data_IF_545182505633
#
_entry.id   IF_545182505633
#
_cell.length_a   1.000
_cell.length_b   1.000
_cell.length_c   1.000
_cell.angle_alpha   90.00
_cell.angle_beta   90.00
_cell.angle_gamma   90.00
#
_symmetry.space_group_name_H-M   'P 1'
#
loop_
_entity.id
_entity.type
_entity.pdbx_description
1 polymer ?
#
# COMPACT_ATOMS: atom_id res chain seq x y z
N UNK A 1 -1.24 -48.61 -15.54
CA UNK A 1 -2.07 -47.72 -14.79
C UNK A 1 -1.93 -48.05 -13.57
N UNK A 2 -1.19 -48.59 -12.95
CA UNK A 2 -1.45 -48.71 -11.53
C UNK A 2 -0.65 -47.54 -10.98
N UNK A 3 0.18 -47.36 -11.30
CA UNK A 3 1.00 -46.17 -10.90
C UNK A 3 0.30 -44.77 -10.81
N UNK A 4 -0.44 -44.61 -11.98
CA UNK A 4 -1.65 -43.29 -11.95
C UNK A 4 -2.15 -43.45 -10.61
N UNK A 5 -2.94 -44.16 -10.16
CA UNK A 5 -3.54 -44.41 -9.21
C UNK A 5 -2.99 -43.78 -7.70
N UNK A 6 -2.01 -44.95 -7.58
CA UNK A 6 -1.22 -44.41 -6.51
C UNK A 6 -0.33 -42.86 -6.50
N UNK A 7 -0.31 -42.45 -7.58
CA UNK A 7 -0.01 -41.03 -7.34
C UNK A 7 -1.33 -40.20 -7.26
N UNK A 8 -2.21 -40.54 -7.74
CA UNK A 8 -3.99 -39.86 -6.98
C UNK A 8 -4.09 -40.06 -5.29
N UNK A 9 -3.57 -41.10 -4.79
CA UNK A 9 -3.82 -41.62 -3.67
C UNK A 9 -3.34 -40.78 -2.79
N UNK A 10 -1.56 -40.93 -3.24
CA UNK A 10 -0.47 -40.26 -2.72
C UNK A 10 -1.07 -38.95 -2.55
N UNK A 11 -1.58 -37.55 -3.74
CA UNK A 11 -1.90 -36.49 -3.61
C UNK A 11 -3.22 -36.51 -2.35
N UNK A 12 -3.82 -37.09 -2.66
CA UNK A 12 -5.17 -37.11 -1.71
C UNK A 12 -4.62 -36.89 -0.06
N UNK A 13 -3.47 -37.51 -0.04
CA UNK A 13 -3.25 -37.27 1.48
C UNK A 13 -2.31 -36.63 1.52
N UNK A 14 -1.93 -36.17 0.90
CA UNK A 14 -1.32 -34.41 1.12
C UNK A 14 -1.92 -33.65 1.29
N UNK A 15 -3.01 -33.25 0.03
CA UNK A 15 -3.86 -32.69 0.44
C UNK A 15 -4.77 -32.20 1.67
N UNK A 16 -5.46 -33.79 2.26
CA UNK A 16 -6.02 -33.62 3.04
C UNK A 16 -5.19 -33.19 4.46
N UNK A 17 -3.82 -33.50 4.57
CA UNK A 17 -2.98 -33.18 5.50
C UNK A 17 -2.61 -31.83 5.13
N UNK A 18 -2.74 -30.91 4.20
CA UNK A 18 -2.43 -29.38 4.10
C UNK A 18 -3.85 -29.20 4.53
N UNK A 19 -5.05 -29.77 4.14
CA UNK A 19 -6.54 -28.87 4.29
C UNK A 19 -6.34 -29.25 6.40
N UNK A 20 -5.97 -29.96 6.98
CA UNK A 20 -6.06 -29.80 7.89
C UNK A 20 -5.34 -29.27 8.84
N UNK A 21 -4.43 -28.50 8.12
CA UNK A 21 -3.58 -28.10 8.77
C UNK A 21 -3.55 -26.28 8.42
N UNK A 22 -4.31 -26.22 7.49
CA UNK A 22 -4.47 -24.80 7.05
C UNK A 22 -5.46 -24.19 7.56
N UNK A 23 -6.71 -24.58 8.11
CA UNK A 23 -7.61 -24.36 9.49
C UNK A 23 -7.00 -23.41 10.03
N UNK A 24 -6.32 -24.37 11.05
CA UNK A 24 -5.65 -23.24 12.97
C UNK A 24 -4.76 -22.42 12.39
N UNK A 25 -4.15 -22.71 10.83
CA UNK A 25 -3.15 -21.61 10.48
C UNK A 25 -3.91 -20.15 10.25
N UNK A 26 -5.04 -20.07 9.19
CA UNK A 26 -5.39 -19.38 9.08
C UNK A 26 -6.50 -18.70 10.29
N UNK A 27 -6.98 -19.44 11.26
CA UNK A 27 -7.39 -19.17 12.44
C UNK A 27 -6.47 -17.84 13.34
N UNK A 28 -5.43 -18.64 13.27
CA UNK A 28 -4.30 -17.59 14.14
C UNK A 28 -3.70 -16.86 13.57
N UNK A 29 -3.52 -16.30 12.01
CA UNK A 29 -3.59 -14.96 11.01
C UNK A 29 -4.41 -14.10 11.43
N UNK A 30 -5.78 -14.95 11.64
CA UNK A 30 -7.42 -13.99 11.96
C UNK A 30 -7.19 -13.52 13.14
N UNK A 31 -6.90 -14.01 13.87
CA UNK A 31 -7.30 -13.80 15.37
C UNK A 31 -7.48 -12.14 16.05
N UNK A 32 -6.10 -11.74 15.19
CA UNK A 32 -6.31 -10.45 15.71
C UNK A 32 -7.44 -9.34 15.29
N UNK A 33 -7.96 -9.58 14.00
CA UNK A 33 -8.86 -9.22 13.24
C UNK A 33 -10.17 -9.33 14.19
N UNK A 34 -10.64 -10.66 14.82
CA UNK A 34 -11.48 -11.08 15.41
C UNK A 34 -11.62 -10.28 16.80
N UNK A 35 -10.61 -10.45 17.36
CA UNK A 35 -10.40 -9.59 18.82
C UNK A 35 -10.29 -7.99 18.43
N UNK A 36 -9.99 -7.44 17.64
CA UNK A 36 -10.36 -6.29 17.34
C UNK A 36 -12.05 -5.28 16.65
N UNK A 37 -12.57 -6.86 16.33
CA UNK A 37 -14.18 -6.84 16.23
C UNK A 37 -15.06 -6.85 17.50
N UNK A 38 -14.32 -8.00 18.05
CA UNK A 38 -15.06 -8.18 19.86
C UNK A 38 -14.66 -6.88 20.78
N UNK A 39 -13.81 -6.37 20.70
CA UNK A 39 -12.92 -5.10 21.34
C UNK A 39 -14.21 -4.02 21.12
N UNK A 40 -14.35 -3.72 19.74
CA UNK A 40 -15.27 -2.81 19.36
C UNK A 40 -16.97 -3.05 19.38
N UNK A 41 -17.03 -3.85 19.35
CA UNK A 41 -18.57 -4.57 20.11
C UNK A 41 -18.75 -4.46 21.32
N UNK A 42 -17.69 -4.57 22.12
CA UNK A 42 -17.98 -4.42 23.31
C UNK A 42 -17.86 -2.84 24.05
N UNK A 43 -16.85 -2.10 23.19
CA UNK A 43 -17.10 -0.60 23.40
C UNK A 43 -17.92 0.01 23.00
N UNK A 44 -18.60 -0.33 21.70
CA UNK A 44 -19.83 -0.06 20.59
C UNK A 44 -20.46 -0.73 20.22
N UNK A 45 -21.56 -1.07 20.70
CA UNK A 45 -22.64 -1.95 20.58
C UNK A 45 -23.21 -1.41 19.43
N UNK A 46 -23.70 -0.06 19.12
CA UNK A 46 -24.43 0.35 18.20
C UNK A 46 -23.85 1.18 16.51
N UNK A 47 -22.74 0.64 17.00
CA UNK A 47 -21.84 1.46 15.68
C UNK A 47 -21.17 0.10 14.77
N UNK A 48 -20.91 0.14 12.95
CA UNK A 48 -20.65 -0.70 12.75
C UNK A 48 -18.88 -0.87 12.56
N UNK A 49 -18.56 -2.05 12.66
CA UNK A 49 -17.05 -2.06 12.92
C UNK A 49 -16.17 -1.58 11.62
N UNK A 50 -15.62 -0.30 11.52
CA UNK A 50 -14.82 -0.44 10.13
C UNK A 50 -13.15 -0.59 10.66
N UNK A 51 -12.36 -1.44 9.90
CA UNK A 51 -10.91 -1.45 10.17
C UNK A 51 -10.24 -0.39 10.05
N UNK A 52 -9.73 0.21 10.72
CA UNK A 52 -8.51 1.12 10.64
C UNK A 52 -7.51 1.00 9.28
N UNK A 53 -7.51 -0.03 9.09
CA UNK A 53 -6.26 -0.21 7.43
C UNK A 53 -6.87 -0.12 6.11
N UNK A 54 -8.52 0.01 6.29
CA UNK A 54 -9.84 0.37 5.13
C UNK A 54 -8.97 1.95 5.04
N UNK A 55 -8.50 2.33 3.61
CA UNK A 55 -8.60 3.52 2.94
C UNK A 55 -10.06 4.65 3.01
N UNK A 56 -10.04 5.56 3.77
CA UNK A 56 -11.32 6.41 3.46
C UNK A 56 -11.70 6.58 2.13
N UNK A 57 -11.58 6.96 0.86
CA UNK A 57 -11.27 6.51 -0.45
C UNK A 57 -12.33 5.04 -0.89
N UNK A 58 -12.10 4.35 -0.05
CA UNK A 58 -13.23 2.83 -0.19
C UNK A 58 -14.60 3.20 -0.37
N UNK A 59 -14.90 4.13 0.47
CA UNK A 59 -16.40 4.42 0.47
C UNK A 59 -16.99 5.29 -0.60
N UNK A 60 -16.26 5.82 -1.58
CA UNK A 60 -16.51 7.01 -2.56
C UNK A 60 -16.72 6.03 -3.56
N UNK A 61 -16.09 4.71 -3.69
CA UNK A 61 -16.22 3.92 -5.09
C UNK A 61 -17.73 3.53 -5.47
N UNK A 62 -18.17 3.34 -7.04
CA UNK A 62 -19.53 3.14 -6.91
C UNK A 62 -19.69 2.35 -6.70
N UNK A 63 -21.09 1.54 -6.62
CA UNK A 63 -21.89 0.16 -6.62
C UNK A 63 -21.33 0.15 -7.96
N UNK A 64 -21.55 -1.58 -8.17
CA UNK A 64 -21.22 -2.51 -7.15
C UNK A 64 -20.04 -2.69 -6.18
N UNK A 65 -19.15 -2.30 -6.80
CA UNK A 65 -17.48 -2.07 -6.14
C UNK A 65 -17.51 -1.56 -4.39
N UNK A 66 -18.34 -0.84 -4.19
CA UNK A 66 -18.43 -0.57 -3.01
C UNK A 66 -18.32 -1.89 -1.53
N UNK A 67 -18.22 -1.38 -0.95
CA UNK A 67 -17.78 -2.43 0.51
C UNK A 67 -19.19 -0.98 1.28
N UNK A 68 -19.82 -2.04 1.71
CA UNK A 68 -21.38 -1.38 2.51
C UNK A 68 -20.47 -1.33 3.87
N UNK A 69 -20.89 -0.99 5.30
CA UNK A 69 -21.14 -1.50 6.89
C UNK A 69 -22.51 -2.00 6.51
N UNK A 70 -22.01 -2.89 6.67
CA UNK A 70 -23.32 -4.19 6.71
C UNK A 70 -22.47 -5.83 6.06
N UNK A 71 -21.44 -5.73 5.59
CA UNK A 71 -20.60 -6.66 5.19
C UNK A 71 -20.77 -6.83 3.18
N UNK A 72 -20.35 -8.07 2.65
CA UNK A 72 -20.80 -8.27 1.19
C UNK A 72 -22.34 -8.50 0.81
N UNK A 73 -22.62 -8.35 -0.45
CA UNK A 73 -23.65 -8.57 -0.44
C UNK A 73 -23.88 -10.09 -1.01
N UNK A 74 -25.06 -11.12 -1.13
CA UNK A 74 -25.51 -12.06 -1.23
C UNK A 74 -24.53 -12.71 -2.44
N UNK A 75 -24.39 -11.61 -3.67
CA UNK A 75 -23.75 -12.05 -4.77
C UNK A 75 -22.13 -11.58 -4.69
N UNK A 76 -21.79 -10.89 -3.60
CA UNK A 76 -20.33 -11.18 -3.43
C UNK A 76 -19.91 -12.22 -2.73
N UNK A 77 -21.05 -12.63 -1.90
CA UNK A 77 -20.52 -13.67 -0.58
C UNK A 77 -20.48 -15.23 -1.35
N UNK A 78 -21.30 -15.08 -2.52
CA UNK A 78 -21.68 -16.61 -3.13
C UNK A 78 -20.05 -16.87 -3.47
N UNK A 79 -19.38 -15.86 -4.19
CA UNK A 79 -18.04 -16.36 -4.39
C UNK A 79 -17.27 -17.29 -3.50
N UNK A 80 -17.27 -17.31 -2.08
CA UNK A 80 -16.67 -17.31 -0.98
C UNK A 80 -17.72 -18.78 -0.92
N UNK A 81 -18.93 -18.80 -0.72
CA UNK A 81 -19.75 -19.89 -0.67
C UNK A 81 -18.79 -20.98 -1.76
N UNK A 82 -18.47 -20.87 -3.11
CA UNK A 82 -18.29 -21.35 -4.28
C UNK A 82 -17.07 -21.83 -4.26
N UNK A 83 -15.80 -21.05 -3.59
CA UNK A 83 -14.66 -22.14 -3.08
C UNK A 83 -14.92 -23.19 -2.33
N UNK A 84 -15.91 -23.19 -1.10
CA UNK A 84 -16.05 -24.54 -0.46
C UNK A 84 -16.95 -25.53 -1.33
N UNK A 85 -17.54 -24.93 -2.33
CA UNK A 85 -18.03 -26.16 -3.27
C UNK A 85 -17.04 -27.10 -4.18
N UNK A 86 -16.33 -26.30 -4.78
CA UNK A 86 -15.61 -26.64 -5.50
C UNK A 86 -14.29 -27.50 -4.86
N UNK A 87 -13.88 -26.69 -3.61
CA UNK A 87 -13.19 -28.07 -2.95
C UNK A 87 -13.50 -29.30 -2.66
N UNK A 88 -14.64 -29.51 -2.31
CA UNK A 88 -15.62 -30.98 -1.89
C UNK A 88 -15.95 -31.68 -3.53
N UNK A 89 -15.91 -31.05 -4.23
CA UNK A 89 -15.98 -31.90 -5.82
C UNK A 89 -15.36 -32.63 -6.54
N UNK A 90 -15.67 -33.69 -6.17
CA UNK A 90 -14.99 -35.12 -6.95
C UNK A 90 -14.74 -34.70 -8.07
N UNK A 91 -14.11 -33.80 -9.22
CA UNK A 91 -13.89 -34.26 -10.15
C UNK A 91 -12.33 -32.79 -10.30
N UNK A 92 -11.51 -33.56 -10.91
CA UNK A 92 -10.49 -33.16 -11.71
C UNK A 92 -10.75 -32.53 -12.82
N UNK A 93 -11.34 -31.27 -12.70
CA UNK A 93 -10.90 -29.87 -13.40
C UNK A 93 -10.28 -29.14 -13.27
N UNK A 94 -8.77 -29.56 -13.21
CA UNK A 94 -7.88 -28.56 -13.31
C UNK A 94 -8.70 -27.43 -14.22
N UNK A 95 -9.04 -26.09 -13.46
CA UNK A 95 -9.27 -25.53 -14.60
C UNK A 95 -7.63 -24.42 -15.26
N UNK A 96 -7.79 -25.58 -16.53
CA UNK A 96 -6.76 -24.61 -17.44
C UNK A 96 -6.84 -23.23 -17.78
N UNK A 97 -6.56 -22.17 -16.81
CA UNK A 97 -6.71 -20.92 -17.16
C UNK A 97 -5.55 -20.94 -18.49
N UNK A 98 -5.73 -21.54 -19.34
CA UNK A 98 -5.43 -21.65 -21.07
C UNK A 98 -6.10 -20.29 -21.84
N UNK A 99 -5.06 -19.00 -21.88
CA UNK A 99 -5.05 -18.25 -22.95
C UNK A 99 -5.78 -18.79 -24.24
N UNK A 100 -7.38 -19.11 -24.54
CA UNK A 100 -7.68 -19.58 -25.75
C UNK A 100 -7.97 -18.18 -27.03
N UNK A 101 -6.60 -17.66 -27.48
CA UNK A 101 -6.88 -17.36 -28.20
C UNK A 101 -7.28 -18.16 -29.61
N UNK A 102 -9.29 -17.80 -29.95
CA UNK A 102 -9.48 -18.76 -30.54
C UNK A 102 -10.71 -17.73 -31.35
N UNK A 103 -10.65 -16.80 -31.95
CA UNK A 103 -11.52 -16.27 -32.48
C UNK A 103 -12.71 -17.23 -33.18
N UNK A 104 -13.83 -17.05 -32.48
CA UNK A 104 -15.53 -17.72 -33.21
C UNK A 104 -16.23 -16.57 -32.86
N UNK A 105 -16.89 -15.86 -33.62
CA UNK A 105 -17.71 -15.27 -33.74
C UNK A 105 -18.99 -15.06 -32.99
N UNK A 106 -19.51 -14.09 -32.17
CA UNK A 106 -20.61 -13.84 -31.35
C UNK A 106 -21.69 -13.44 -32.91
N UNK A 107 -23.09 -14.34 -32.61
CA UNK A 107 -23.77 -13.56 -33.77
C UNK A 107 -24.62 -12.46 -33.09
N UNK A 108 -24.12 -11.43 -34.48
CA UNK A 108 -24.95 -10.46 -33.92
C UNK A 108 -26.64 -10.09 -34.70
N UNK A 109 -27.36 -9.95 -33.66
CA UNK A 109 -28.55 -9.86 -32.91
C UNK A 109 -28.80 -8.48 -32.29
N UNK A 110 -29.31 -7.30 -33.06
CA UNK A 110 -30.15 -6.74 -32.42
C UNK A 110 -29.51 -5.35 -33.20
N UNK A 111 -29.68 -5.01 -34.79
CA UNK A 111 -30.45 -3.53 -35.51
C UNK A 111 -31.51 -3.49 -35.18
N UNK A 112 -31.16 -2.47 -34.21
CA UNK A 112 -33.30 -1.72 -34.07
C UNK A 112 -32.93 0.01 -33.81
N UNK A 113 -33.02 0.94 -34.76
CA UNK A 113 -32.80 2.29 -35.02
C UNK A 113 -33.21 2.43 -33.73
N UNK A 114 -32.08 4.21 -33.15
CA UNK A 114 -32.11 5.39 -32.46
C UNK A 114 -31.57 6.20 -33.23
N UNK A 115 -32.47 7.47 -33.30
CA UNK A 115 -32.48 8.78 -33.90
C UNK A 115 -30.96 9.10 -33.52
N UNK A 116 -30.38 10.09 -34.37
CA UNK A 116 -29.57 11.27 -33.87
C UNK A 116 -29.75 11.79 -32.94
N UNK A 117 -28.70 12.45 -32.00
CA UNK A 117 -28.61 13.90 -31.20
C UNK A 117 -26.77 14.43 -31.16
N UNK A 118 -26.94 15.63 -31.45
CA UNK A 118 -26.08 16.08 -32.08
C UNK A 118 -24.74 16.27 -30.55
N UNK A 119 -23.15 16.38 -30.87
CA UNK A 119 -22.33 17.25 -30.46
C UNK A 119 -22.76 17.30 -29.00
N UNK A 120 -21.69 16.24 -28.16
CA UNK A 120 -20.93 16.75 -27.20
C UNK A 120 -19.20 16.37 -27.69
N UNK A 121 -18.50 17.46 -27.93
CA UNK A 121 -17.07 17.66 -27.44
C UNK A 121 -15.75 16.60 -26.70
N UNK A 122 -15.19 16.21 -26.71
CA UNK A 122 -13.85 15.68 -26.39
C UNK A 122 -12.94 16.84 -25.44
N UNK A 123 -13.00 17.52 -25.05
CA UNK A 123 -11.39 18.27 -24.27
C UNK A 123 -10.40 17.89 -23.21
N UNK A 124 -9.50 17.27 -24.19
CA UNK A 124 -8.31 17.44 -23.30
C UNK A 124 -7.75 18.46 -23.64
N UNK A 125 -7.96 19.70 -22.72
CA UNK A 125 -6.55 21.03 -22.82
C UNK A 125 -6.85 21.86 -21.85
N UNK A 126 -5.94 22.11 -20.75
CA UNK A 126 -5.90 23.20 -20.07
C UNK A 126 -6.32 24.16 -20.22
N UNK A 127 -7.14 25.46 -19.60
CA UNK A 127 -6.59 27.06 -19.96
C UNK A 127 -5.92 27.48 -18.77
N UNK A 128 -5.36 27.89 -19.02
CA UNK A 128 -4.12 29.20 -18.08
C UNK A 128 -5.15 30.41 -18.48
N UNK A 129 -4.81 30.48 -16.77
CA UNK A 129 -5.98 32.07 -16.05
C UNK A 129 -5.08 32.72 -16.48
N UNK A 130 -5.82 34.16 -17.08
CA UNK A 130 -5.05 35.44 -17.45
C UNK A 130 -5.80 36.30 -16.07
N UNK A 131 -4.36 37.26 -15.68
CA UNK A 131 -4.90 38.50 -15.20
C UNK A 131 -5.69 39.96 -15.76
N UNK A 132 -6.60 40.23 -15.59
CA UNK A 132 -6.80 42.17 -15.34
C UNK A 132 -7.76 42.12 -14.61
N UNK A 133 -6.96 43.77 -14.07
CA UNK A 133 -7.65 44.92 -13.58
C UNK A 133 -8.90 45.54 -13.32
N UNK A 134 -9.63 46.04 -13.02
CA UNK A 134 -10.72 47.20 -12.97
C UNK A 134 -11.08 47.94 -11.51
N UNK A 135 -11.31 49.23 -11.79
CA UNK A 135 -11.45 49.79 -10.45
C UNK A 135 -12.31 50.46 -9.56
N UNK A 136 -12.12 51.28 -8.44
CA UNK A 136 -13.51 51.89 -7.57
C UNK A 136 -13.85 52.78 -7.68
N UNK A 137 -15.17 52.96 -7.04
CA UNK A 137 -16.02 54.08 -6.75
C UNK A 137 -17.05 53.33 -5.46
N UNK A 138 -17.17 53.67 -4.14
CA UNK A 138 -17.18 54.79 -2.92
C UNK A 138 -18.71 54.40 -3.03
N UNK A 139 -19.32 55.20 -1.97
CA UNK A 139 -19.61 55.70 -0.56
C UNK A 139 -20.72 55.36 0.39
N UNK A 140 -19.31 55.61 1.93
CA UNK A 140 -20.32 56.01 3.12
C UNK A 140 -21.71 55.29 3.97
N UNK A 141 -21.31 54.36 4.86
CA UNK A 141 -20.70 54.73 6.40
C UNK A 141 -21.17 54.00 7.31
N UNK A 142 -20.14 54.40 8.42
CA UNK A 142 -20.11 54.09 10.09
C UNK A 142 -19.55 53.32 10.90
N UNK A 143 -18.80 53.20 11.94
CA UNK A 143 -17.77 52.87 12.48
C UNK A 143 -18.20 51.89 13.66
N UNK A 144 -17.02 51.79 14.98
CA UNK A 144 -16.83 49.74 15.49
C UNK A 144 -16.97 50.31 16.87
N UNK A 145 -16.79 49.23 17.59
CA UNK A 145 -15.58 48.81 17.89
C UNK A 145 -15.18 47.25 18.04
N UNK A 146 -13.81 46.72 17.81
CA UNK A 146 -12.77 46.53 18.57
C UNK A 146 -12.90 45.02 19.14
N UNK A 147 -11.78 44.28 18.30
CA UNK A 147 -10.52 43.37 18.58
C UNK A 147 -11.07 42.06 19.65
N UNK A 148 -11.08 40.70 18.87
CA UNK A 148 -10.69 40.13 19.34
C UNK A 148 -9.52 39.30 18.38
N UNK A 149 -8.18 38.58 18.78
CA UNK A 149 -7.43 37.89 17.64
C UNK A 149 -7.97 36.54 17.30
N UNK A 150 -7.72 36.14 16.03
CA UNK A 150 -7.74 34.61 15.87
C UNK A 150 -7.14 33.63 17.14
N UNK A 151 -7.57 32.95 18.29
CA UNK A 151 -6.92 31.90 18.50
C UNK A 151 -6.88 30.97 17.53
N UNK A 152 -5.22 30.31 17.83
CA UNK A 152 -4.83 29.01 17.05
C UNK A 152 -5.61 28.08 17.73
N UNK A 153 -6.01 28.04 17.36
CA UNK A 153 -6.92 26.62 18.07
C UNK A 153 -5.76 25.55 17.92
N UNK A 154 -4.62 25.47 18.96
CA UNK A 154 -5.11 24.41 19.49
C UNK A 154 -5.20 22.55 19.07
N UNK A 155 -4.54 22.21 17.84
CA UNK A 155 -4.70 20.99 17.28
C UNK A 155 -4.05 19.99 18.25
N UNK A 156 -4.19 19.71 19.44
CA UNK A 156 -3.66 18.23 20.51
C UNK A 156 -3.83 16.81 19.65
N UNK A 157 -3.45 17.05 18.47
CA UNK A 157 -3.17 15.56 17.47
C UNK A 157 -1.95 15.44 17.71
N UNK A 158 -1.31 14.21 18.74
CA UNK A 158 -0.07 13.97 19.17
C UNK A 158 0.46 13.27 17.41
N UNK A 159 1.77 14.17 17.72
CA UNK A 159 2.90 14.35 16.99
C UNK A 159 3.67 12.96 16.28
N UNK A 160 2.43 12.26 15.98
CA UNK A 160 2.89 10.86 15.02
C UNK A 160 3.32 11.58 13.78
N UNK A 161 5.09 11.78 14.22
CA UNK A 161 5.69 12.11 12.98
C UNK A 161 5.34 10.96 11.57
N UNK A 162 5.03 11.86 10.19
CA UNK A 162 4.81 11.40 9.18
C UNK A 162 5.77 9.70 8.91
N UNK A 163 5.63 9.08 8.66
CA UNK A 163 6.86 7.72 8.76
C UNK A 163 7.41 8.26 7.45
N UNK A 164 7.00 8.50 6.34
CA UNK A 164 8.09 9.00 5.31
C UNK A 164 8.71 10.41 5.60
N UNK A 165 8.31 11.42 6.24
CA UNK A 165 9.17 12.52 6.68
C UNK A 165 10.09 12.15 7.73
N UNK A 166 9.82 11.00 8.51
CA UNK A 166 10.63 10.56 9.29
C UNK A 166 12.35 9.47 8.04
N UNK A 167 11.98 8.79 7.32
CA UNK A 167 12.58 8.08 6.68
C UNK A 167 13.35 9.20 5.98
N UNK A 168 12.75 10.37 5.22
CA UNK A 168 13.65 11.03 4.82
C UNK A 168 14.62 11.85 5.22
N UNK A 169 14.37 12.18 6.99
CA UNK A 169 15.20 13.00 7.72
C UNK A 169 16.31 11.97 8.09
N UNK A 170 16.04 10.44 8.25
CA UNK A 170 17.24 9.69 8.24
C UNK A 170 17.97 9.21 7.42
N UNK A 171 17.51 9.18 6.08
CA UNK A 171 18.11 8.90 5.07
C UNK A 171 18.75 10.57 4.87
N UNK A 172 18.51 11.55 4.63
CA UNK A 172 19.34 12.46 4.33
C UNK A 172 20.67 12.83 5.03
N UNK A 173 20.25 12.88 6.93
CA UNK A 173 21.17 12.54 7.80
C UNK A 173 22.34 12.12 7.38
N UNK A 174 22.08 10.63 7.44
CA UNK A 174 23.54 9.61 7.07
C UNK A 174 23.69 10.45 5.75
N UNK A 175 23.38 10.45 4.71
CA UNK A 175 24.21 11.35 3.31
C UNK A 175 24.78 12.64 3.60
N UNK A 176 24.51 13.29 4.55
CA UNK A 176 24.85 14.29 5.05
C UNK A 176 26.45 13.88 5.78
N UNK A 177 26.06 13.31 6.92
CA UNK A 177 27.37 12.26 7.53
C UNK A 177 28.38 11.91 6.39
N UNK A 178 28.01 11.36 5.40
CA UNK A 178 28.72 9.94 4.27
C UNK A 178 29.27 10.99 3.32
N UNK A 179 28.61 12.02 3.12
CA UNK A 179 29.25 13.30 2.36
C UNK A 179 30.17 14.05 2.83
N UNK A 180 30.51 14.29 4.52
CA UNK A 180 31.28 14.95 5.25
C UNK A 180 32.50 13.96 5.59
N UNK A 181 32.29 12.95 5.97
CA UNK A 181 32.93 11.85 6.34
C UNK A 181 34.67 12.11 5.55
N UNK A 182 35.86 12.07 6.08
CA UNK A 182 37.01 12.17 5.13
C UNK A 182 37.41 10.43 4.59
N UNK A 183 36.87 9.47 5.55
CA UNK A 183 37.18 8.01 5.38
C UNK A 183 35.98 7.71 3.52
N UNK A 184 37.07 6.71 2.85
CA UNK A 184 36.76 6.58 1.70
C UNK A 184 35.29 5.29 1.65
N UNK A 185 35.67 4.09 2.47
CA UNK A 185 35.28 3.06 2.84
C UNK A 185 34.57 2.48 4.27
N UNK A 186 33.06 2.09 4.30
CA UNK A 186 32.83 1.80 5.12
C UNK A 186 33.68 1.15 6.53
N UNK A 187 34.59 0.11 6.24
CA UNK A 187 35.30 -0.41 7.02
C UNK A 187 36.47 -0.04 7.98
N UNK A 188 36.43 1.72 6.94
CA UNK A 188 37.62 2.36 7.62
C UNK A 188 37.11 3.36 8.89
N UNK A 189 35.86 3.19 8.87
CA UNK A 189 34.90 3.86 10.35
C UNK A 189 35.31 3.23 11.29
N UNK A 190 35.88 4.29 12.52
CA UNK A 190 35.87 3.91 13.86
C UNK A 190 34.29 3.31 14.41
N UNK A 191 34.67 2.93 15.44
CA UNK A 191 33.08 2.29 16.26
C UNK A 191 33.07 3.32 16.63
N UNK A 192 33.10 4.58 17.14
CA UNK A 192 32.21 5.56 17.78
C UNK A 192 31.88 6.64 16.70
N UNK A 193 32.17 6.36 15.34
CA UNK A 193 31.74 7.32 14.36
C UNK A 193 30.01 7.87 14.35
N UNK A 194 29.63 8.63 14.49
CA UNK A 194 28.32 9.21 13.92
C UNK A 194 27.61 8.30 12.99
N UNK A 195 28.69 8.03 11.68
CA UNK A 195 27.87 7.21 10.63
C UNK A 195 27.20 5.87 10.93
N UNK A 196 28.29 5.24 11.81
CA UNK A 196 27.38 4.21 12.31
C UNK A 196 26.36 4.20 13.56
N UNK A 197 26.72 5.34 14.05
CA UNK A 197 25.08 5.42 14.77
C UNK A 197 24.25 5.31 14.15
N UNK A 198 23.96 6.44 13.08
CA UNK A 198 22.73 6.72 12.22
C UNK A 198 22.25 5.61 11.17
N UNK A 199 23.58 4.26 10.79
CA UNK A 199 23.60 3.24 10.18
C UNK A 199 22.32 2.29 11.20
N UNK A 200 22.63 2.62 12.33
CA UNK A 200 22.46 1.54 12.81
C UNK A 200 20.75 1.96 13.52
N UNK A 201 20.65 3.35 13.47
CA UNK A 201 19.50 3.86 14.13
C UNK A 201 18.26 3.53 12.71
N UNK A 202 18.76 3.57 11.46
CA UNK A 202 17.74 3.05 10.22
C UNK A 202 17.10 2.21 10.72
N UNK A 203 17.81 0.40 11.40
CA UNK A 203 17.66 -0.74 11.42
C UNK A 203 16.55 -0.85 12.84
N UNK A 204 17.59 -0.07 13.81
CA UNK A 204 16.57 0.27 15.09
C UNK A 204 15.20 0.39 14.67
N UNK A 205 14.92 1.39 14.18
CA UNK A 205 13.93 2.45 13.86
C UNK A 205 13.09 1.29 13.10
N UNK A 206 13.30 0.30 11.58
CA UNK A 206 12.48 -0.30 11.18
C UNK A 206 12.01 -1.22 12.14
N UNK A 207 12.93 -2.08 12.75
CA UNK A 207 12.75 -3.60 14.22
C UNK A 207 11.82 -2.46 14.86
N UNK A 208 11.53 -1.85 15.44
CA UNK A 208 10.66 -0.84 16.56
C UNK A 208 9.23 -0.54 15.65
N UNK A 209 9.03 -0.50 15.17
CA UNK A 209 7.93 -0.01 14.20
C UNK A 209 7.06 -0.95 14.18
N UNK A 210 5.76 -0.13 14.51
CA UNK A 210 4.68 -1.46 14.40
C UNK A 210 4.41 -1.89 12.78
N UNK A 211 4.79 -1.12 11.95
CA UNK A 211 4.13 -1.19 10.59
C UNK A 211 6.34 -1.13 10.02
N UNK A 212 7.19 -2.11 10.35
CA UNK A 212 8.25 -2.15 10.41
C UNK A 212 8.37 -2.85 8.60
N UNK A 213 7.43 -3.30 8.43
CA UNK A 213 8.10 -3.76 7.01
C UNK A 213 7.24 -2.54 5.61
N UNK A 214 6.30 -1.65 6.00
CA UNK A 214 6.14 -0.88 5.04
C UNK A 214 6.98 0.84 5.28
N UNK A 215 7.77 0.65 6.40
CA UNK A 215 8.56 1.27 6.76
C UNK A 215 10.27 1.03 6.22
N UNK A 216 10.48 -0.34 5.81
CA UNK A 216 11.44 -0.51 4.64
C UNK A 216 11.24 -0.36 4.10
N UNK A 217 10.39 -0.30 3.19
CA UNK A 217 9.46 -0.42 1.60
C UNK A 217 9.94 1.11 1.33
N UNK A 218 9.56 2.43 2.15
CA UNK A 218 9.52 3.42 2.03
C UNK A 218 11.68 3.95 1.88
N UNK A 219 12.34 2.97 2.98
CA UNK A 219 13.37 3.28 3.31
C UNK A 219 14.30 2.98 1.89
N UNK A 220 14.15 1.88 1.63
CA UNK A 220 14.30 1.25 0.12
C UNK A 220 14.20 1.84 -0.82
N UNK A 221 12.79 2.65 -1.05
CA UNK A 221 12.57 3.24 -2.15
C UNK A 221 13.51 4.70 -2.47
N UNK A 222 13.64 5.20 -0.97
CA UNK A 222 14.24 6.61 -0.95
C UNK A 222 15.88 5.89 -1.14
N UNK A 223 16.17 5.30 -0.18
CA UNK A 223 17.66 4.66 -0.86
C UNK A 223 18.12 4.77 -2.54
N UNK A 224 17.04 4.07 -3.28
CA UNK A 224 17.10 3.91 -4.85
C UNK A 224 17.06 4.93 -4.84
N UNK A 225 15.98 6.04 -4.86
CA UNK A 225 16.03 7.66 -5.48
C UNK A 225 17.18 8.02 -5.43
N UNK A 226 17.91 7.92 -4.13
CA UNK A 226 19.04 8.81 -3.78
C UNK A 226 20.25 8.41 -4.30
N UNK A 227 20.08 6.61 -4.98
CA UNK A 227 21.48 6.60 -5.56
C UNK A 227 21.32 6.99 -7.20
N UNK A 228 20.01 7.14 -7.76
CA UNK A 228 19.87 7.39 -8.92
C UNK A 228 19.87 9.06 -9.54
N UNK A 229 19.73 9.94 -8.47
CA UNK A 229 19.87 11.20 -8.34
C UNK A 229 21.20 11.67 -8.55
N UNK A 230 21.80 12.01 -7.25
CA UNK A 230 23.50 12.11 -7.11
C UNK A 230 23.78 11.93 -6.20
N UNK A 231 24.64 10.86 -5.41
CA UNK A 231 25.85 10.02 -4.71
C UNK A 231 26.87 10.63 -5.70
N UNK A 232 28.01 11.45 -4.56
CA UNK A 232 28.94 12.22 -4.62
C UNK A 232 30.04 11.30 -4.32
N UNK A 233 29.78 10.63 -3.08
CA UNK A 233 31.03 9.97 -2.26
C UNK A 233 31.38 8.49 -2.49
N UNK A 234 32.32 7.86 -2.51
CA UNK A 234 32.52 6.39 -2.55
C UNK A 234 31.75 5.71 -0.94
N UNK A 235 31.99 5.91 0.17
CA UNK A 235 31.50 6.07 1.35
C UNK A 235 30.32 6.01 1.59
N UNK A 236 29.15 7.21 0.59
CA UNK A 236 27.79 7.19 0.66
C UNK A 236 27.23 5.97 -0.46
N UNK A 237 27.67 5.70 -1.34
CA UNK A 237 27.36 4.59 -2.40
C UNK A 237 27.36 3.22 -1.19
N UNK A 238 28.68 3.01 -1.23
CA UNK A 238 29.03 1.51 -0.51
C UNK A 238 27.60 1.43 0.96
N UNK A 239 27.29 2.57 1.85
CA UNK A 239 26.87 2.87 3.16
C UNK A 239 25.49 2.70 2.45
N UNK A 240 25.05 3.62 2.06
CA UNK A 240 23.20 3.38 0.96
C UNK A 240 23.65 1.56 0.30
N UNK A 241 24.42 1.08 -0.32
CA UNK A 241 23.70 -0.21 -0.81
C UNK A 241 23.91 -0.85 0.14
N UNK A 242 24.99 -1.19 1.66
CA UNK A 242 24.92 -2.14 1.94
C UNK A 242 23.59 -2.03 3.48
N UNK A 243 23.21 -0.90 3.61
CA UNK A 243 21.77 -0.71 4.28
C UNK A 243 20.86 -1.21 3.14
N UNK A 244 20.80 -0.95 1.53
CA UNK A 244 19.43 -1.74 1.13
C UNK A 244 19.88 -2.96 0.58
N UNK A 245 20.75 -3.51 1.07
CA UNK A 245 21.03 -5.52 1.31
C UNK A 245 20.50 -5.95 2.23
N UNK A 246 21.13 -5.01 3.67
CA UNK A 246 20.72 -5.54 4.74
C UNK A 246 19.28 -5.56 4.79
N UNK A 247 18.31 -4.69 4.63
CA UNK A 247 16.79 -4.37 4.48
C UNK A 247 16.50 -5.05 3.23
N UNK A 248 16.86 -6.00 2.52
CA UNK A 248 16.08 -6.70 1.68
C UNK A 248 16.24 -8.51 2.09
N UNK A 249 17.61 -8.56 3.01
CA UNK A 249 17.81 -9.64 4.15
C UNK A 249 16.83 -10.35 4.76
N UNK A 250 16.48 -8.92 5.63
CA UNK A 250 15.52 -8.85 6.83
C UNK A 250 14.05 -9.38 6.03
N UNK A 251 13.50 -8.95 4.86
CA UNK A 251 11.95 -8.94 4.59
C UNK A 251 12.47 -9.73 2.67
N UNK A 252 11.84 -10.81 2.39
CA UNK A 252 12.10 -11.14 0.94
C UNK A 252 10.36 -9.97 0.39
N UNK A 253 9.45 -9.98 0.65
CA UNK A 253 9.09 -9.25 0.42
C UNK A 253 9.50 -7.18 -0.07
N UNK A 254 10.04 -6.77 0.78
CA UNK A 254 10.77 -5.84 0.63
C UNK A 254 11.77 -6.11 -0.89
N UNK A 255 12.67 -7.09 -0.49
CA UNK A 255 13.69 -7.79 -1.52
C UNK A 255 12.82 -7.93 -3.02
N UNK A 256 11.80 -8.14 -3.11
CA UNK A 256 11.11 -7.88 -4.28
C UNK A 256 10.85 -6.80 -4.71
N UNK A 257 9.99 -5.95 -3.83
CA UNK A 257 9.87 -4.59 -4.52
C UNK A 257 11.31 -3.96 -4.66
N UNK A 258 12.27 -4.12 -4.40
CA UNK A 258 12.91 -3.47 -4.49
C UNK A 258 13.48 -3.86 -6.26
N UNK A 259 13.55 -5.17 -5.99
CA UNK A 259 14.45 -5.15 -7.39
C UNK A 259 13.34 -5.01 -8.67
N UNK A 260 11.96 -5.25 -8.53
CA UNK A 260 10.85 -4.05 -8.96
C UNK A 260 11.35 -3.01 -9.55
N UNK A 261 11.82 -1.97 -8.50
CA UNK A 261 12.15 -0.38 -8.56
C UNK A 261 13.27 -0.31 -9.14
N UNK A 262 14.32 -1.27 -9.25
CA UNK A 262 15.66 -1.41 -9.96
C UNK A 262 15.76 -1.47 -11.19
N UNK A 263 14.83 -2.06 -11.52
CA UNK A 263 14.18 -3.50 -12.95
C UNK A 263 13.64 -1.34 -13.49
N UNK A 264 13.01 -0.82 -13.03
CA UNK A 264 12.06 0.12 -13.89
C UNK A 264 13.14 1.82 -14.03
#
# INVERSE_FOLDING_TARGET
MCVNDNLDAACGIVEKAAEEKSLPEIEKVIESQLEARRRHRAARPNEPFIDPSISRWGFFIPDPFKQVPGGLNKEQLAIYENFARQSRGTGLTHIQNASTDSGKQIPDVLQDSFPAIPNLSTPAEQPAVPHHVAPAQQESGLQPPAITAPQSQINGFLETANPREKVETLVSQLQLAARNASEEHLKDLGRDSNILQDYNQVFRTILSAPNGEDLARLVALKLCTTLYSRTESRLEIELLVHILAKICELSSLVARYTWAVLAT
#
